data_IF_029948311107
#
_entry.id   IF_029948311107
#
_cell.length_a   1.000
_cell.length_b   1.000
_cell.length_c   1.000
_cell.angle_alpha   90.00
_cell.angle_beta   90.00
_cell.angle_gamma   90.00
#
_symmetry.space_group_name_H-M   'P 1'
#
loop_
_entity.id
_entity.type
_entity.pdbx_description
1 polymer ?
#
# COMPACT_ATOMS: atom_id res chain seq x y z
N UNK A 1 26.43 -2.98 2.35
CA UNK A 1 25.91 -2.28 1.60
C UNK A 1 24.66 -2.94 1.46
N UNK A 2 23.29 -2.19 1.72
CA UNK A 2 22.01 -2.84 1.88
C UNK A 2 21.91 -3.28 -0.04
N UNK A 3 21.32 -4.07 -0.29
CA UNK A 3 20.87 -5.11 -1.55
C UNK A 3 19.76 -3.72 -2.02
N UNK A 4 19.04 -3.28 -2.91
CA UNK A 4 18.46 -2.60 -3.13
C UNK A 4 17.30 -3.83 -3.44
N UNK A 5 16.37 -3.12 -2.72
CA UNK A 5 14.92 -4.43 -2.99
C UNK A 5 14.35 -4.77 -3.93
N UNK A 6 13.56 -5.43 -4.31
CA UNK A 6 13.12 -5.69 -5.58
C UNK A 6 11.58 -5.31 -5.74
N UNK A 7 10.76 -4.81 -6.49
CA UNK A 7 9.39 -4.04 -6.15
C UNK A 7 8.79 -4.77 -7.15
N UNK A 8 7.51 -5.50 -7.30
CA UNK A 8 6.58 -6.28 -7.90
C UNK A 8 5.57 -5.26 -8.07
N UNK A 9 5.30 -4.89 -9.75
CA UNK A 9 4.81 -3.69 -9.74
C UNK A 9 3.34 -4.71 -10.77
N UNK A 10 2.35 -4.65 -9.78
CA UNK A 10 0.89 -5.42 -10.99
C UNK A 10 0.13 -4.71 -11.78
N UNK A 11 0.22 -4.71 -13.20
CA UNK A 11 -0.50 -3.88 -14.10
C UNK A 11 -1.85 -3.58 -13.40
N UNK A 12 -2.56 -4.22 -13.18
CA UNK A 12 -3.72 -3.50 -12.75
C UNK A 12 -5.27 -4.23 -14.10
N UNK A 13 -5.85 -3.17 -14.15
CA UNK A 13 -6.83 -3.85 -15.34
C UNK A 13 -6.36 -3.03 -16.02
N UNK A 14 -5.81 -3.31 -17.67
CA UNK A 14 -5.20 -3.06 -18.41
C UNK A 14 -5.99 -1.98 -19.53
N UNK A 15 -7.09 -2.42 -19.32
CA UNK A 15 -8.08 -1.52 -20.20
C UNK A 15 -8.19 0.16 -19.58
N UNK A 16 -7.55 0.23 -18.28
CA UNK A 16 -7.41 1.28 -17.54
C UNK A 16 -6.41 1.72 -17.96
N UNK A 17 -5.90 2.98 -17.16
CA UNK A 17 -4.50 3.84 -17.00
C UNK A 17 -3.48 3.09 -16.39
N UNK A 18 -3.57 1.47 -16.03
CA UNK A 18 -2.63 0.80 -15.31
C UNK A 18 -0.84 0.92 -16.16
N UNK A 19 -1.52 0.67 -17.58
CA UNK A 19 0.26 0.63 -18.36
C UNK A 19 0.39 1.52 -19.03
N UNK A 20 -0.18 3.01 -19.04
CA UNK A 20 0.11 4.19 -18.91
C UNK A 20 0.89 4.85 -17.83
N UNK A 21 0.67 4.49 -16.63
CA UNK A 21 0.50 5.27 -15.19
C UNK A 21 2.68 4.92 -14.79
N UNK A 22 2.53 3.24 -15.66
CA UNK A 22 3.62 2.68 -14.93
C UNK A 22 4.66 2.84 -15.79
N UNK A 23 4.22 3.21 -16.99
CA UNK A 23 5.27 3.80 -17.84
C UNK A 23 6.00 4.65 -17.73
N UNK A 24 5.06 5.35 -17.48
CA UNK A 24 5.28 7.15 -16.87
C UNK A 24 6.31 7.24 -15.77
N UNK A 25 5.77 6.80 -14.80
CA UNK A 25 6.66 6.58 -13.57
C UNK A 25 8.13 5.73 -13.49
N UNK A 26 8.15 4.72 -14.75
CA UNK A 26 9.58 3.93 -14.71
C UNK A 26 10.43 4.69 -15.50
N UNK A 27 10.13 5.90 -16.40
CA UNK A 27 11.17 6.96 -16.54
C UNK A 27 11.93 7.50 -15.63
N UNK A 28 11.68 7.85 -14.16
CA UNK A 28 12.07 8.36 -13.49
C UNK A 28 13.50 7.69 -12.97
N UNK A 29 14.42 8.05 -13.42
CA UNK A 29 15.81 7.09 -13.04
C UNK A 29 16.70 6.72 -12.00
N UNK A 30 15.99 7.40 -10.59
CA UNK A 30 16.34 7.55 -9.37
C UNK A 30 15.65 6.37 -8.90
N UNK A 31 14.45 5.96 -9.56
CA UNK A 31 13.75 4.61 -9.06
C UNK A 31 14.91 3.75 -9.18
N UNK A 32 15.71 3.76 -9.77
CA UNK A 32 16.80 1.77 -10.77
C UNK A 32 17.81 2.38 -9.66
N UNK A 33 18.25 3.33 -9.00
CA UNK A 33 19.00 3.71 -8.23
C UNK A 33 18.98 3.29 -6.60
N UNK A 34 17.90 2.91 -6.97
CA UNK A 34 17.04 2.73 -5.28
C UNK A 34 15.93 1.41 -5.20
N UNK A 35 15.88 0.90 -6.24
CA UNK A 35 15.49 -0.26 -6.14
C UNK A 35 15.51 -0.90 -7.83
N UNK A 36 14.82 -1.99 -7.53
CA UNK A 36 14.58 -3.14 -8.84
C UNK A 36 13.56 -3.20 -9.45
N UNK A 37 12.81 -2.39 -10.23
CA UNK A 37 11.14 -2.35 -10.45
C UNK A 37 10.91 -3.36 -11.31
N UNK A 38 10.08 -4.44 -11.17
CA UNK A 38 9.94 -4.91 -12.24
C UNK A 38 7.95 -5.20 -12.36
N UNK A 39 7.72 -5.32 -13.45
CA UNK A 39 6.09 -4.94 -13.73
C UNK A 39 5.67 -6.69 -14.16
N UNK A 40 4.49 -6.94 -13.54
CA UNK A 40 3.84 -8.08 -13.66
C UNK A 40 2.76 -7.86 -14.35
N UNK A 41 2.64 -8.46 -15.68
CA UNK A 41 1.75 -7.59 -16.38
C UNK A 41 1.74 -8.37 -18.07
N UNK A 42 1.28 -7.80 -18.94
CA UNK A 42 1.19 -8.25 -20.60
C UNK A 42 2.57 -7.45 -21.52
N UNK A 43 3.36 -7.38 -21.82
CA UNK A 43 4.47 -6.99 -22.55
C UNK A 43 3.70 -5.70 -23.81
N UNK A 44 3.33 -6.55 -24.40
CA UNK A 44 2.34 -6.05 -25.16
C UNK A 44 1.40 -4.51 -25.15
N UNK A 45 0.78 -5.07 -23.41
CA UNK A 45 0.55 -3.42 -23.22
C UNK A 45 0.95 -2.64 -22.69
N UNK A 46 1.85 -3.08 -22.22
CA UNK A 46 3.32 -2.12 -21.84
C UNK A 46 3.44 -0.74 -23.47
N UNK A 47 3.81 -1.76 -24.08
CA UNK A 47 4.80 -1.50 -25.67
C UNK A 47 3.48 -0.75 -26.27
N UNK A 48 2.02 -0.76 -25.93
CA UNK A 48 1.48 -0.14 -26.63
C UNK A 48 0.58 1.56 -26.22
N UNK A 49 0.93 1.45 -24.15
CA UNK A 49 0.95 2.32 -23.40
C UNK A 49 2.69 3.47 -23.51
N UNK A 50 3.64 2.68 -24.01
CA UNK A 50 4.82 3.42 -24.12
C UNK A 50 4.43 4.49 -25.29
N UNK A 51 4.11 3.32 -26.67
CA UNK A 51 3.61 4.47 -28.11
C UNK A 51 2.71 5.74 -27.64
N UNK A 52 1.74 5.97 -26.64
CA UNK A 52 0.81 6.56 -26.20
C UNK A 52 1.73 7.21 -25.41
N UNK A 53 2.81 7.18 -24.64
CA UNK A 53 3.24 8.34 -23.58
C UNK A 53 4.46 8.87 -24.34
N UNK A 54 4.71 8.14 -25.37
CA UNK A 54 5.92 8.45 -26.30
C UNK A 54 7.78 8.41 -25.71
N UNK A 55 7.73 7.55 -25.13
CA UNK A 55 9.17 7.30 -24.26
C UNK A 55 9.88 6.53 -24.96
N UNK A 56 10.88 6.90 -24.80
CA UNK A 56 12.43 6.02 -25.31
C UNK A 56 12.26 4.58 -24.76
N UNK A 57 11.89 4.20 -23.92
CA UNK A 57 12.09 3.04 -22.79
C UNK A 57 11.45 2.02 -23.97
N UNK A 58 12.54 1.01 -23.73
CA UNK A 58 12.44 -0.82 -24.17
C UNK A 58 11.47 -1.69 -23.11
N UNK A 59 10.81 -2.33 -23.65
CA UNK A 59 10.41 -2.82 -22.69
C UNK A 59 10.95 -4.78 -22.89
N UNK A 60 11.28 -5.08 -21.69
CA UNK A 60 12.43 -6.20 -21.36
C UNK A 60 11.15 -7.72 -20.97
N UNK A 61 11.22 -8.35 -22.21
CA UNK A 61 10.43 -9.50 -21.59
C UNK A 61 11.29 -10.41 -20.77
N UNK A 62 10.95 -11.14 -19.18
CA UNK A 62 11.71 -11.78 -18.81
C UNK A 62 10.93 -13.01 -18.08
N UNK A 63 10.80 -14.32 -17.75
CA UNK A 63 10.21 -15.08 -17.32
C UNK A 63 10.08 -15.41 -15.51
N UNK A 64 9.21 -15.79 -14.85
CA UNK A 64 8.92 -15.29 -13.71
C UNK A 64 9.92 -16.42 -12.74
N UNK A 65 10.76 -16.92 -13.21
CA UNK A 65 12.03 -17.64 -13.10
C UNK A 65 13.61 -16.88 -13.34
N UNK A 66 13.48 -15.86 -14.26
CA UNK A 66 14.75 -14.80 -14.24
C UNK A 66 15.59 -14.31 -12.64
N UNK A 67 16.14 -13.75 -13.08
CA UNK A 67 17.23 -13.12 -11.94
C UNK A 67 16.22 -11.38 -12.61
N UNK A 68 15.35 -10.98 -11.10
CA UNK A 68 15.48 -9.59 -11.28
C UNK A 68 16.17 -8.43 -10.94
N UNK A 69 17.15 -8.70 -10.42
CA UNK A 69 18.21 -7.41 -10.77
C UNK A 69 19.17 -7.38 -11.73
N UNK A 70 18.84 -8.13 -12.65
CA UNK A 70 19.29 -7.95 -14.02
C UNK A 70 18.62 -6.68 -14.78
N UNK A 71 18.74 -5.63 -14.58
CA UNK A 71 17.71 -4.03 -15.37
C UNK A 71 18.60 -3.23 -15.24
N UNK A 72 18.55 -2.17 -16.51
CA UNK A 72 19.10 -0.59 -16.41
C UNK A 72 17.67 0.40 -16.47
N UNK A 73 18.08 1.82 -16.48
CA UNK A 73 17.40 2.53 -16.33
C UNK A 73 16.56 3.11 -18.04
N UNK A 74 16.58 2.28 -18.74
CA UNK A 74 15.90 2.46 -20.31
C UNK A 74 14.98 1.17 -20.97
N UNK A 75 14.95 0.43 -19.91
CA UNK A 75 14.29 -1.07 -20.27
C UNK A 75 13.08 -1.08 -18.66
N UNK A 76 11.91 -1.41 -19.32
CA UNK A 76 11.06 -1.83 -18.77
C UNK A 76 11.20 -3.51 -18.19
N UNK A 77 11.35 -3.70 -17.01
CA UNK A 77 11.66 -5.13 -17.00
C UNK A 77 10.14 -5.68 -16.86
N UNK A 78 9.58 -6.62 -17.46
CA UNK A 78 8.16 -7.12 -17.43
C UNK A 78 8.33 -8.72 -17.52
N UNK A 79 8.03 -9.30 -16.11
CA UNK A 79 7.25 -10.76 -16.42
C UNK A 79 5.90 -10.69 -17.29
N UNK A 80 6.54 -11.33 -18.27
CA UNK A 80 5.21 -11.18 -19.13
C UNK A 80 4.50 -12.98 -18.98
N UNK A 81 3.14 -12.47 -19.35
CA UNK A 81 2.01 -13.21 -18.44
C UNK A 81 1.37 -13.96 -19.96
N UNK A 82 1.04 -12.93 -20.64
CA UNK A 82 0.97 -12.90 -22.43
C UNK A 82 -0.92 -12.98 -21.97
N UNK A 83 -1.63 -12.47 -21.19
CA UNK A 83 -2.98 -13.20 -21.10
C UNK A 83 -3.75 -12.59 -21.79
N UNK A 84 -3.56 -11.24 -22.26
CA UNK A 84 -4.71 -10.25 -22.98
C UNK A 84 -4.07 -9.91 -24.75
N UNK A 85 -5.10 -9.97 -25.29
CA UNK A 85 -5.23 -9.42 -26.69
C UNK A 85 -4.55 -8.21 -26.76
N UNK A 86 -3.69 -7.66 -28.09
CA UNK A 86 -3.15 -6.70 -28.39
C UNK A 86 -4.16 -5.30 -28.51
N UNK A 87 -5.08 -5.58 -28.83
CA UNK A 87 -6.61 -4.43 -29.83
C UNK A 87 -7.19 -4.35 -28.27
N UNK A 88 -6.95 -4.78 -27.20
CA UNK A 88 -7.72 -4.95 -26.35
C UNK A 88 -8.72 -3.01 -25.73
N UNK A 89 -9.79 -3.18 -25.97
CA UNK A 89 -10.42 -1.63 -26.05
C UNK A 89 -10.05 -1.11 -24.89
N UNK A 90 -9.63 0.35 -25.07
CA UNK A 90 -9.47 1.27 -23.96
C UNK A 90 -10.55 1.57 -22.89
N UNK A 91 -10.95 1.66 -21.80
CA UNK A 91 -12.12 2.47 -21.00
C UNK A 91 -13.24 1.35 -21.10
N UNK A 92 -13.40 0.12 -21.48
CA UNK A 92 -14.50 -0.76 -21.40
C UNK A 92 -14.19 -1.87 -20.14
N UNK A 93 -15.22 -2.00 -19.71
CA UNK A 93 -15.04 -3.42 -19.16
C UNK A 93 -14.95 -4.51 -19.73
N UNK A 94 -13.61 -5.07 -18.95
CA UNK A 94 -13.58 -6.66 -19.97
C UNK A 94 -13.65 -7.58 -19.21
N UNK A 95 -13.78 -8.99 -19.15
CA UNK A 95 -13.70 -10.22 -18.62
C UNK A 95 -12.51 -10.57 -18.37
N UNK A 96 -11.84 -10.62 -19.59
CA UNK A 96 -10.40 -10.78 -19.83
C UNK A 96 -9.01 -9.80 -19.38
N UNK A 97 -9.47 -8.74 -19.12
CA UNK A 97 -8.87 -7.97 -18.35
C UNK A 97 -8.79 -7.64 -16.72
N UNK A 98 -10.03 -8.14 -16.40
CA UNK A 98 -10.58 -8.56 -15.07
C UNK A 98 -9.89 -9.47 -14.21
N UNK A 99 -10.15 -10.84 -15.21
CA UNK A 99 -8.92 -11.93 -14.92
C UNK A 99 -7.37 -11.84 -14.75
N UNK A 100 -7.03 -11.37 -16.33
CA UNK A 100 -5.87 -10.59 -16.16
C UNK A 100 -5.37 -9.73 -14.94
N UNK A 101 -5.54 -9.03 -14.39
CA UNK A 101 -5.56 -8.29 -13.07
C UNK A 101 -5.57 -9.08 -12.16
N UNK A 102 -6.47 -9.83 -11.89
CA UNK A 102 -6.63 -11.39 -11.16
C UNK A 102 -5.43 -11.75 -11.19
N UNK A 103 -4.41 -12.56 -12.08
CA UNK A 103 -3.75 -13.12 -12.44
C UNK A 103 -2.09 -13.06 -12.36
N UNK A 104 -1.76 -11.31 -12.47
CA UNK A 104 -0.85 -10.36 -12.08
C UNK A 104 -0.76 -10.50 -10.89
N UNK A 105 -1.89 -9.82 -9.93
CA UNK A 105 -2.05 -10.10 -8.19
C UNK A 105 -0.99 -11.23 -7.93
N UNK A 106 -2.08 -12.35 -8.29
CA UNK A 106 -1.73 -13.74 -7.99
C UNK A 106 -0.10 -14.11 -7.99
N UNK A 107 0.15 -13.54 -9.38
CA UNK A 107 1.63 -14.32 -9.74
C UNK A 107 2.40 -13.16 -8.82
N UNK A 108 2.25 -11.59 -8.48
CA UNK A 108 2.96 -11.34 -7.43
C UNK A 108 3.18 -11.93 -6.38
N UNK A 109 1.70 -12.12 -5.56
CA UNK A 109 1.80 -12.80 -4.55
C UNK A 109 2.54 -14.28 -4.17
N UNK A 110 2.82 -14.95 -5.64
CA UNK A 110 3.55 -15.87 -5.45
C UNK A 110 4.62 -15.83 -5.56
N UNK A 111 4.95 -14.75 -6.08
CA UNK A 111 6.81 -14.34 -6.24
C UNK A 111 7.07 -13.89 -4.54
N UNK A 112 5.77 -13.10 -4.26
CA UNK A 112 6.75 -12.49 -2.67
C UNK A 112 6.83 -13.48 -1.68
N UNK A 113 5.77 -15.02 -1.79
CA UNK A 113 5.87 -16.25 -0.93
C UNK A 113 6.88 -16.82 -0.88
N UNK A 114 7.49 -16.77 -2.62
CA UNK A 114 8.85 -17.11 -3.20
C UNK A 114 10.01 -16.34 -2.44
N UNK A 115 9.76 -15.41 -1.56
CA UNK A 115 10.90 -14.16 -1.72
C UNK A 115 11.48 -13.70 -2.97
N UNK A 116 11.19 -13.88 -4.05
CA UNK A 116 11.43 -12.99 -5.05
C UNK A 116 11.73 -11.31 -5.18
N UNK A 117 10.31 -11.43 -4.61
CA UNK A 117 10.11 -10.00 -4.14
C UNK A 117 9.71 -9.50 -3.41
N UNK A 118 10.80 -8.11 -2.98
CA UNK A 118 10.50 -7.50 -1.18
C UNK A 118 9.57 -6.73 -1.09
N UNK A 119 8.76 -6.05 -2.16
CA UNK A 119 7.03 -5.15 -2.09
C UNK A 119 6.30 -5.52 -3.25
N UNK A 120 4.97 -5.45 -2.96
CA UNK A 120 3.99 -5.52 -4.09
C UNK A 120 3.41 -3.91 -4.29
N UNK A 121 3.67 -3.39 -5.29
CA UNK A 121 2.74 -1.85 -5.64
C UNK A 121 1.97 -2.10 -6.80
N UNK A 122 0.80 -2.12 -6.31
CA UNK A 122 -0.28 -2.23 -7.39
C UNK A 122 -0.98 -0.90 -7.95
N UNK A 123 -1.54 -1.03 -9.07
CA UNK A 123 -1.61 -0.47 -10.12
C UNK A 123 -2.93 -0.62 -10.17
N UNK A 124 -4.15 0.36 -10.24
CA UNK A 124 -5.54 0.10 -10.27
C UNK A 124 -6.73 -1.11 -11.14
N UNK A 125 -7.23 -1.56 -10.13
CA UNK A 125 -8.20 -2.81 -10.66
C UNK A 125 -9.88 -2.19 -10.77
N UNK A 126 -10.54 -2.59 -11.80
CA UNK A 126 -12.19 -2.38 -11.67
C UNK A 126 -12.84 -3.59 -11.21
N UNK A 127 -13.75 -3.49 -10.46
CA UNK A 127 -14.26 -4.32 -9.49
C UNK A 127 -15.06 -5.01 -10.55
N UNK A 128 -16.00 -4.51 -11.47
CA UNK A 128 -17.15 -4.92 -12.24
C UNK A 128 -16.27 -6.13 -13.66
N UNK A 129 -14.66 -5.30 -13.65
CA UNK A 129 -14.01 -6.19 -14.56
C UNK A 129 -13.41 -7.83 -13.76
N UNK A 130 -13.59 -7.31 -12.61
CA UNK A 130 -12.54 -8.47 -12.12
C UNK A 130 -13.78 -9.38 -11.92
N UNK A 131 -15.10 -9.05 -11.48
CA UNK A 131 -15.97 -10.03 -11.41
C UNK A 131 -16.77 -10.70 -12.47
N UNK A 132 -16.46 -9.72 -13.65
CA UNK A 132 -16.77 -10.62 -14.91
C UNK A 132 -15.58 -11.74 -15.06
N UNK A 133 -14.62 -11.47 -15.00
CA UNK A 133 -13.24 -12.10 -15.34
C UNK A 133 -13.64 -13.25 -14.20
N UNK A 134 -14.60 -13.58 -13.41
CA UNK A 134 -14.78 -15.06 -12.73
C UNK A 134 -14.75 -14.53 -11.27
N UNK A 135 -14.03 -13.40 -10.86
CA UNK A 135 -13.77 -13.12 -9.54
C UNK A 135 -14.10 -12.60 -8.48
N UNK A 136 -14.74 -13.16 -7.56
CA UNK A 136 -15.69 -12.13 -6.64
C UNK A 136 -15.45 -11.66 -5.41
N UNK A 137 -14.41 -10.58 -5.62
CA UNK A 137 -13.73 -9.89 -4.99
C UNK A 137 -14.21 -8.50 -4.79
N UNK A 138 -13.87 -8.31 -3.14
CA UNK A 138 -14.18 -6.69 -3.36
C UNK A 138 -13.25 -5.51 -3.82
N UNK A 139 -11.72 -6.26 -3.54
CA UNK A 139 -11.10 -5.36 -3.98
C UNK A 139 -9.38 -6.13 -4.11
N UNK A 140 -8.20 -5.61 -3.87
CA UNK A 140 -6.97 -6.02 -3.74
C UNK A 140 -6.66 -6.13 -2.66
N UNK A 141 -7.14 -5.72 -2.07
CA UNK A 141 -6.63 -5.73 -0.36
C UNK A 141 -7.28 -7.15 0.55
N UNK A 142 -8.79 -7.41 0.30
CA UNK A 142 -9.33 -8.89 0.46
C UNK A 142 -8.67 -9.91 -0.78
N UNK A 143 -8.24 -9.98 -1.79
CA UNK A 143 -7.38 -10.67 -2.99
C UNK A 143 -6.62 -11.20 -1.65
N UNK A 144 -5.10 -10.25 -1.33
CA UNK A 144 -3.80 -10.12 -1.11
C UNK A 144 -4.32 -11.22 0.41
N UNK A 145 -5.36 -10.93 1.69
CA UNK A 145 -5.74 -11.15 3.00
C UNK A 145 -6.11 -12.94 2.29
N UNK A 146 -6.85 -13.24 1.47
CA UNK A 146 -6.90 -14.34 1.31
C UNK A 146 -6.41 -15.31 0.60
N UNK A 147 -5.46 -15.05 -0.34
CA UNK A 147 -4.17 -15.63 -1.04
C UNK A 147 -2.89 -15.68 -0.03
N UNK A 148 -2.75 -15.21 0.37
CA UNK A 148 -1.77 -15.23 1.69
C UNK A 148 -2.23 -15.06 3.71
N UNK A 149 -3.15 -16.07 3.61
CA UNK A 149 -3.93 -16.95 4.50
C UNK A 149 -3.66 -15.90 5.66
N UNK A 150 -3.87 -14.18 5.37
CA UNK A 150 -3.95 -13.05 6.62
C UNK A 150 -5.18 -12.56 7.28
N UNK A 151 -5.29 -13.02 8.29
CA UNK A 151 -6.65 -12.74 9.02
C UNK A 151 -6.49 -10.87 9.49
N UNK A 152 -5.33 -10.80 9.80
CA UNK A 152 -4.90 -9.77 10.66
C UNK A 152 -4.21 -8.76 9.60
N UNK A 153 -4.61 -7.82 9.25
CA UNK A 153 -4.15 -6.70 8.75
C UNK A 153 -4.56 -5.63 9.26
N UNK A 154 -3.90 -4.30 8.34
CA UNK A 154 -3.96 -3.10 8.94
C UNK A 154 -4.25 -2.00 7.73
N UNK A 155 -4.78 -1.10 7.24
CA UNK A 155 -4.38 0.25 6.82
C UNK A 155 -3.13 1.41 7.25
N UNK A 156 -2.13 1.31 6.52
CA UNK A 156 -1.13 2.58 7.07
C UNK A 156 -1.39 3.78 6.12
N UNK A 157 -0.87 4.70 6.32
CA UNK A 157 -1.17 5.91 5.31
C UNK A 157 0.24 5.86 5.77
N UNK A 158 1.35 7.20 4.53
CA UNK A 158 2.58 7.35 4.98
C UNK A 158 2.69 8.61 4.45
N UNK A 159 3.54 9.63 4.46
CA UNK A 159 3.62 10.83 4.23
C UNK A 159 5.61 10.96 4.41
N UNK A 160 6.30 11.61 4.01
CA UNK A 160 7.77 12.07 3.80
C UNK A 160 7.72 12.42 5.38
N UNK A 161 7.01 12.72 6.26
CA UNK A 161 7.26 13.22 8.04
C UNK A 161 6.38 12.40 8.75
N UNK A 162 5.01 11.73 8.24
CA UNK A 162 3.99 11.09 9.64
C UNK A 162 3.96 9.82 8.46
N UNK A 163 3.76 9.19 9.30
CA UNK A 163 3.05 7.66 9.41
C UNK A 163 1.75 7.24 10.47
N UNK A 164 0.58 6.73 9.37
CA UNK A 164 -0.28 6.47 10.48
C UNK A 164 -1.03 5.04 9.78
N UNK A 165 -0.95 3.89 11.02
CA UNK A 165 -1.72 2.73 10.78
C UNK A 165 -2.98 2.73 11.48
N UNK A 166 -4.46 2.49 11.08
CA UNK A 166 -5.44 2.37 11.63
C UNK A 166 -6.02 1.57 12.94
N UNK A 167 -6.94 1.42 13.58
CA UNK A 167 -7.34 0.30 14.53
C UNK A 167 -8.96 -0.20 13.40
N UNK A 168 -9.38 0.93 13.08
CA UNK A 168 -10.88 1.19 12.33
C UNK A 168 -10.79 1.46 11.19
N UNK A 169 -11.17 1.66 10.01
CA UNK A 169 -11.20 2.00 8.69
C UNK A 169 -12.27 2.32 8.23
N UNK A 170 -13.45 1.96 6.68
CA UNK A 170 -14.40 2.62 6.27
C UNK A 170 -15.44 1.97 7.11
N UNK A 171 -16.00 2.30 8.19
CA UNK A 171 -17.11 2.07 8.99
C UNK A 171 -18.26 3.10 9.47
N UNK A 172 -19.25 3.19 9.93
CA UNK A 172 -19.73 4.25 10.70
C UNK A 172 -19.43 4.88 11.69
N UNK A 173 -19.07 5.66 12.37
CA UNK A 173 -18.34 5.91 13.91
C UNK A 173 -19.06 5.17 14.71
N UNK A 174 -20.21 5.19 14.77
CA UNK A 174 -20.84 4.32 16.28
C UNK A 174 -20.07 3.24 15.93
N UNK A 175 -20.17 2.46 14.94
CA UNK A 175 -19.79 1.18 14.41
C UNK A 175 -18.00 0.91 15.34
N UNK A 176 -17.45 1.95 14.50
CA UNK A 176 -15.63 2.25 14.75
C UNK A 176 -15.41 2.36 16.25
N UNK A 177 -16.44 2.80 16.98
CA UNK A 177 -16.04 2.89 18.48
C UNK A 177 -16.23 1.64 18.82
N UNK A 178 -17.52 0.94 18.89
CA UNK A 178 -17.95 0.01 19.33
C UNK A 178 -16.81 -1.40 18.86
N UNK A 179 -16.28 -1.29 17.63
CA UNK A 179 -15.15 -2.13 16.62
C UNK A 179 -13.72 -1.85 17.40
N UNK A 180 -13.50 -0.91 18.28
CA UNK A 180 -12.24 -1.11 19.00
C UNK A 180 -12.38 -1.64 20.31
N UNK A 181 -11.51 -2.63 19.87
CA UNK A 181 -11.40 -3.54 21.32
C UNK A 181 -9.76 -3.55 21.89
N UNK A 182 -9.63 -4.26 23.25
CA UNK A 182 -8.02 -4.54 23.30
C UNK A 182 -7.34 -4.73 22.10
N UNK A 183 -7.94 -6.09 21.50
CA UNK A 183 -7.22 -7.14 20.84
C UNK A 183 -6.14 -6.43 19.70
N UNK A 184 -7.82 -5.50 19.38
CA UNK A 184 -7.37 -5.10 17.79
C UNK A 184 -6.59 -4.04 17.99
N UNK A 185 -6.45 -3.18 19.38
CA UNK A 185 -5.74 -2.40 19.22
C UNK A 185 -3.92 -2.87 19.53
N UNK A 186 -3.94 -3.68 20.15
CA UNK A 186 -2.75 -4.39 20.29
C UNK A 186 -1.95 -4.77 19.35
N UNK A 187 -3.08 -5.72 18.65
CA UNK A 187 -2.43 -5.97 17.46
C UNK A 187 -1.94 -5.19 16.44
N UNK A 188 -3.10 -3.95 16.50
CA UNK A 188 -2.66 -2.90 15.11
C UNK A 188 -0.71 -2.41 15.79
N UNK A 189 -0.80 -2.12 17.07
CA UNK A 189 0.50 -1.63 17.96
C UNK A 189 1.55 -2.60 17.42
N UNK A 190 1.18 -4.01 17.12
CA UNK A 190 2.27 -4.58 16.92
C UNK A 190 2.09 -4.57 15.54
N UNK A 191 1.76 -4.37 14.52
CA UNK A 191 1.69 -4.41 13.19
C UNK A 191 2.68 -3.33 12.82
N UNK A 192 2.27 -2.22 12.90
CA UNK A 192 2.97 -0.98 13.17
C UNK A 192 4.68 -0.95 13.35
N UNK A 193 4.80 -1.65 14.95
CA UNK A 193 6.27 -2.10 15.19
C UNK A 193 7.06 -2.89 14.59
N UNK A 194 6.35 -4.39 13.70
CA UNK A 194 7.33 -5.01 13.58
C UNK A 194 7.46 -4.60 11.95
N UNK A 195 6.37 -3.84 11.37
CA UNK A 195 6.68 -3.25 9.47
C UNK A 195 7.49 -2.46 9.84
N UNK A 196 8.03 -1.40 10.85
CA UNK A 196 9.04 -0.29 10.94
C UNK A 196 10.38 -0.79 11.03
N UNK A 197 10.45 -2.05 12.53
CA UNK A 197 11.42 -2.71 12.35
C UNK A 197 11.86 -3.32 11.44
N UNK A 198 11.04 -4.14 10.26
CA UNK A 198 11.92 -4.90 9.09
C UNK A 198 11.86 -3.75 7.92
N UNK A 199 11.58 -2.80 8.10
CA UNK A 199 12.30 -1.60 7.66
C UNK A 199 13.58 -1.10 8.21
N UNK A 200 13.80 -1.20 9.34
CA UNK A 200 15.05 -0.69 9.40
C UNK A 200 14.98 0.36 10.90
N UNK A 201 14.08 0.58 10.68
CA UNK A 201 13.83 1.26 12.22
C UNK A 201 13.94 0.37 13.88
N UNK A 202 14.88 -0.26 14.10
CA UNK A 202 15.24 -1.15 15.12
C UNK A 202 13.82 -1.33 16.70
N UNK A 203 14.10 0.13 16.89
CA UNK A 203 13.07 0.75 18.14
C UNK A 203 11.95 1.52 17.63
N UNK A 204 11.04 1.43 16.99
CA UNK A 204 10.31 2.29 16.39
C UNK A 204 9.35 2.88 17.67
N UNK A 205 9.25 4.35 17.77
CA UNK A 205 8.54 4.60 18.72
C UNK A 205 6.97 5.15 18.12
N UNK A 206 6.19 4.57 18.81
CA UNK A 206 4.44 4.38 18.58
C UNK A 206 4.04 5.31 19.53
N UNK A 207 2.87 6.17 18.93
CA UNK A 207 2.14 6.74 19.54
C UNK A 207 0.27 6.56 19.19
N UNK A 208 0.01 6.35 20.49
CA UNK A 208 -1.14 5.97 20.49
C UNK A 208 -2.64 6.92 20.62
N UNK A 209 -3.94 6.93 19.72
CA UNK A 209 -4.69 8.17 19.76
C UNK A 209 -5.36 7.59 20.78
N UNK A 210 -5.78 8.63 21.61
CA UNK A 210 -7.32 8.43 22.55
C UNK A 210 -8.32 8.01 21.40
N UNK A 211 -9.52 7.64 21.73
CA UNK A 211 -10.65 7.79 21.25
C UNK A 211 -11.60 9.01 21.20
N UNK A 212 -11.80 9.28 22.47
CA UNK A 212 -11.94 10.70 22.81
C UNK A 212 -11.43 11.95 23.18
N UNK A 213 -11.77 13.39 22.78
CA UNK A 213 -10.81 14.46 22.93
C UNK A 213 -10.24 14.46 24.62
N UNK A 214 -8.75 14.86 24.33
CA UNK A 214 -8.21 14.65 25.37
C UNK A 214 -7.94 13.28 25.94
N UNK A 215 -7.92 12.46 24.93
CA UNK A 215 -7.95 11.23 25.65
C UNK A 215 -8.87 10.60 26.69
N UNK A 216 -10.09 11.00 26.88
CA UNK A 216 -10.55 10.73 27.75
C UNK A 216 -10.68 11.80 28.85
N UNK A 217 -9.39 12.92 29.26
CA UNK A 217 -9.55 13.73 30.27
C UNK A 217 -9.79 13.38 31.51
N UNK A 218 -8.79 11.94 31.86
CA UNK A 218 -9.48 11.02 33.18
C UNK A 218 -10.37 11.07 33.35
N UNK A 219 -11.47 10.59 32.51
CA UNK A 219 -12.82 10.15 32.44
C UNK A 219 -13.51 11.09 32.53
N UNK A 220 -13.71 12.48 32.17
CA UNK A 220 -14.67 13.79 32.69
C UNK A 220 -15.16 13.69 31.15
N UNK A 221 -14.67 13.29 30.18
CA UNK A 221 -14.88 13.08 28.62
C UNK A 221 -14.88 11.49 28.25
N UNK A 222 -16.23 11.01 27.34
CA UNK A 222 -16.41 9.80 27.38
C UNK A 222 -16.84 8.67 28.61
N UNK A 223 -17.22 7.26 28.34
CA UNK A 223 -17.80 6.71 29.42
C UNK A 223 -16.94 5.66 29.79
N UNK A 224 -15.77 5.82 29.77
CA UNK A 224 -14.05 4.99 30.07
C UNK A 224 -13.76 4.11 28.52
N UNK A 225 -14.21 5.03 28.10
CA UNK A 225 -13.73 3.93 26.41
C UNK A 225 -11.53 4.05 26.50
N UNK A 226 -11.01 4.80 26.90
CA UNK A 226 -9.70 4.48 26.89
C UNK A 226 -9.73 3.50 28.27
N UNK A 227 -9.69 3.71 28.80
CA UNK A 227 -9.51 2.34 30.43
C UNK A 227 -9.76 1.20 29.72
N UNK A 228 -11.45 0.82 28.94
CA UNK A 228 -11.76 0.06 28.52
C UNK A 228 -10.68 -0.65 27.38
N UNK A 229 -10.43 -0.07 26.38
CA UNK A 229 -10.45 -0.01 24.95
C UNK A 229 -8.33 -0.17 24.89
N UNK A 230 -7.97 0.79 25.03
CA UNK A 230 -6.90 1.07 24.65
C UNK A 230 -5.47 1.09 25.83
N UNK A 231 -6.11 1.67 27.27
CA UNK A 231 -4.91 1.47 27.90
C UNK A 231 -4.32 -0.35 28.42
N UNK A 232 -5.26 -1.49 27.85
CA UNK A 232 -4.66 -2.55 28.49
C UNK A 232 -3.99 -3.08 27.28
N UNK A 233 -4.09 -2.37 25.81
CA UNK A 233 -3.18 -2.93 24.41
C UNK A 233 -2.36 -2.04 25.05
N UNK A 234 -1.69 -0.59 25.09
CA UNK A 234 -0.78 -0.53 25.28
C UNK A 234 0.36 -0.90 26.27
N UNK A 235 -0.71 -1.25 27.51
CA UNK A 235 0.17 -1.77 28.63
C UNK A 235 0.47 -2.90 28.31
N UNK A 236 -0.18 -4.11 27.58
CA UNK A 236 0.57 -5.35 27.34
C UNK A 236 1.49 -4.93 26.18
N UNK A 237 1.88 -4.45 25.29
CA UNK A 237 2.55 -3.80 24.19
C UNK A 237 3.88 -3.45 24.98
N UNK A 238 3.82 -2.79 25.91
CA UNK A 238 4.99 -2.18 26.84
C UNK A 238 5.76 -3.03 27.36
N UNK A 239 4.89 -4.37 28.43
CA UNK A 239 5.50 -5.74 28.59
C UNK A 239 5.77 -6.31 28.20
N UNK A 240 5.77 -6.23 26.35
CA UNK A 240 6.52 -7.09 25.55
C UNK A 240 7.85 -6.08 24.83
N UNK A 241 7.95 -4.97 25.28
CA UNK A 241 9.08 -3.83 25.06
C UNK A 241 9.23 -3.59 23.94
N UNK A 242 7.89 -3.23 23.70
CA UNK A 242 7.61 -2.07 21.90
C UNK A 242 7.50 -0.80 22.70
N UNK A 243 8.06 0.19 22.50
CA UNK A 243 8.54 1.69 22.28
C UNK A 243 7.28 2.43 21.87
N UNK A 244 6.19 2.07 23.22
CA UNK A 244 4.75 2.46 22.94
C UNK A 244 4.09 3.89 23.50
N UNK A 245 3.34 5.03 23.37
CA UNK A 245 3.10 5.75 24.34
C UNK A 245 1.34 6.15 24.17
N UNK A 246 0.88 6.41 25.21
CA UNK A 246 -0.78 6.37 24.98
C UNK A 246 -1.64 6.07 26.12
N UNK A 247 -2.98 5.88 25.67
CA UNK A 247 -3.49 7.29 25.06
C UNK A 247 -3.53 8.49 25.30
N UNK A 248 -3.09 9.07 23.84
CA UNK A 248 -2.43 10.58 23.95
C UNK A 248 -4.12 11.10 23.16
N UNK A 249 -4.03 12.59 23.93
CA UNK A 249 -4.98 13.45 22.97
C UNK A 249 -4.34 13.88 21.09
N UNK A 250 -5.07 13.21 20.37
CA UNK A 250 -5.09 13.01 18.93
C UNK A 250 -4.58 14.45 18.57
N UNK A 251 -5.07 15.66 18.61
CA UNK A 251 -4.71 17.00 18.87
C UNK A 251 -2.90 17.07 18.69
N UNK A 252 -2.67 16.99 19.78
CA UNK A 252 -1.47 17.19 21.11
C UNK A 252 -0.45 15.74 19.89
N UNK A 253 -0.84 14.71 19.53
CA UNK A 253 -0.14 13.61 19.50
C UNK A 253 0.75 13.50 17.81
N UNK A 254 -0.43 14.72 16.66
CA UNK A 254 -0.22 14.49 15.33
C UNK A 254 0.89 15.75 15.01
N UNK A 255 0.84 16.70 16.35
CA UNK A 255 1.76 17.91 16.20
C UNK A 255 3.36 17.10 17.28
N UNK A 256 2.99 16.41 17.75
CA UNK A 256 4.40 15.82 18.04
C UNK A 256 5.09 15.03 17.68
N UNK A 257 4.31 13.85 16.18
CA UNK A 257 4.59 12.99 15.39
C UNK A 257 5.35 13.59 14.28
N UNK A 258 5.10 14.98 13.98
CA UNK A 258 5.16 15.76 12.71
C UNK A 258 6.29 16.67 13.33
N UNK A 259 6.85 16.90 14.37
CA UNK A 259 8.11 16.82 15.10
C UNK A 259 9.74 16.21 14.96
N UNK A 260 8.53 15.16 14.57
CA UNK A 260 9.61 13.47 15.03
C UNK A 260 9.77 12.97 16.32
N UNK A 261 9.01 12.96 17.33
CA UNK A 261 9.03 12.37 18.77
C UNK A 261 8.74 11.02 18.44
N UNK A 262 7.85 10.43 17.19
CA UNK A 262 7.28 9.34 17.17
C UNK A 262 7.73 8.77 15.94
N UNK A 263 7.54 7.73 15.56
CA UNK A 263 7.91 7.38 14.04
C UNK A 263 6.69 6.66 13.54
N UNK A 264 5.63 6.61 13.93
CA UNK A 264 4.28 6.12 13.71
C UNK A 264 3.22 6.43 14.50
N UNK A 265 1.95 6.73 14.48
CA UNK A 265 0.85 6.99 14.88
C UNK A 265 -0.50 6.15 14.50
N UNK A 266 -1.08 5.45 15.76
CA UNK A 266 -1.33 4.72 16.21
C UNK A 266 -3.56 5.55 16.26
N UNK A 267 -4.34 5.60 15.19
CA UNK A 267 -5.35 6.49 15.21
C UNK A 267 -6.49 5.20 15.08
N UNK A 268 -7.09 5.56 15.90
CA UNK A 268 -8.54 4.64 16.74
C UNK A 268 -9.93 4.64 15.52
N UNK A 269 -9.95 5.27 15.20
CA UNK A 269 -10.87 5.83 13.60
C UNK A 269 -10.43 6.23 12.25
N UNK A 270 -10.89 5.99 10.86
CA UNK A 270 -10.23 6.38 9.42
C UNK A 270 -10.12 8.17 9.82
N UNK A 271 -11.47 9.14 10.19
CA UNK A 271 -11.04 10.74 9.93
C UNK A 271 -9.66 11.42 10.98
N UNK A 272 -9.40 10.28 12.03
CA UNK A 272 -8.66 10.72 12.85
C UNK A 272 -7.41 10.88 12.77
N UNK A 273 -6.80 9.94 11.43
CA UNK A 273 -5.84 9.35 11.11
C UNK A 273 -5.72 10.35 9.62
N UNK A 274 -6.89 9.94 8.36
CA UNK A 274 -6.61 10.39 7.35
C UNK A 274 -6.46 11.96 7.56
N UNK A 275 -7.27 12.92 7.92
CA UNK A 275 -7.74 14.67 8.24
C UNK A 275 -5.74 15.09 8.41
N UNK A 276 -5.22 14.63 9.19
CA UNK A 276 -3.71 14.90 9.60
C UNK A 276 -3.01 14.28 9.06
N UNK A 277 -3.21 13.63 7.91
CA UNK A 277 -2.10 12.84 6.43
C UNK A 277 -2.53 13.92 5.17
N UNK A 278 -3.81 13.72 5.33
CA UNK A 278 -4.07 14.85 3.79
C UNK A 278 -4.04 16.31 3.86
N UNK A 279 -3.65 17.03 5.07
CA UNK A 279 -3.56 18.20 5.33
C UNK A 279 -2.39 18.32 5.39
N UNK A 280 -1.18 17.63 5.28
CA UNK A 280 0.13 17.46 5.63
C UNK A 280 1.02 17.07 4.49
N UNK A 281 0.12 16.25 3.68
CA UNK A 281 0.35 15.72 2.34
C UNK A 281 -0.39 15.38 1.13
N UNK A 282 -1.27 16.38 0.88
CA UNK A 282 -2.03 16.36 -0.13
C UNK A 282 -2.50 15.38 -1.19
N UNK A 283 -0.95 15.22 -1.82
CA UNK A 283 -0.85 14.42 -2.80
C UNK A 283 0.04 13.29 -2.82
N UNK A 284 0.06 12.93 -1.63
CA UNK A 284 1.34 11.81 -1.03
C UNK A 284 0.64 10.47 0.05
N UNK A 285 -0.86 10.48 0.04
CA UNK A 285 -1.47 9.61 0.57
C UNK A 285 -1.59 8.26 -0.15
N UNK A 286 -0.71 7.46 -0.25
CA UNK A 286 0.03 6.02 -0.50
C UNK A 286 -1.27 4.86 0.62
N UNK A 287 -2.16 4.27 0.11
CA UNK A 287 -2.66 3.39 1.01
C UNK A 287 -1.69 1.76 0.99
N UNK A 288 -1.50 2.00 2.13
CA UNK A 288 -0.45 0.71 2.74
C UNK A 288 -1.06 -0.35 3.37
N UNK A 289 -1.18 -1.45 2.58
CA UNK A 289 -1.55 -2.98 3.49
C UNK A 289 -0.16 -3.19 4.68
N UNK A 290 -0.18 -3.30 5.97
CA UNK A 290 0.67 -4.02 6.61
C UNK A 290 -0.18 -5.27 7.15
N UNK A 291 0.96 -6.19 7.74
CA UNK A 291 0.36 -7.33 8.37
C UNK A 291 0.50 -8.37 7.55
N UNK A 292 -0.02 -8.18 6.28
CA UNK A 292 0.77 -9.34 4.96
C UNK A 292 2.02 -9.72 5.27
N UNK A 293 2.82 -11.12 4.70
CA UNK A 293 3.88 -11.62 4.46
C UNK A 293 4.69 -11.18 3.74
N UNK A 294 4.41 -9.98 2.95
CA UNK A 294 4.64 -8.70 2.08
C UNK A 294 3.94 -7.30 2.33
N UNK A 295 5.05 -6.29 1.80
CA UNK A 295 4.10 -5.07 2.06
C UNK A 295 3.62 -4.79 1.06
N UNK A 296 2.53 -4.15 0.60
CA UNK A 296 1.91 -3.76 -0.71
C UNK A 296 1.05 -2.56 -0.33
N UNK A 297 1.72 -1.34 -1.67
CA UNK A 297 1.25 -0.20 -1.72
C UNK A 297 0.67 0.27 -2.91
N UNK A 298 -0.16 0.91 -2.92
CA UNK A 298 -1.40 1.27 -3.54
C UNK A 298 -1.71 2.85 -4.77
N UNK A 299 -1.74 3.25 -6.05
CA UNK A 299 -2.04 4.18 -6.11
C UNK A 299 -3.81 4.62 -5.33
N UNK A 300 -3.80 5.64 -5.06
CA UNK A 300 -4.58 6.15 -4.30
C UNK A 300 -6.35 6.57 -5.72
N UNK A 301 -5.90 6.43 -6.56
CA UNK A 301 -7.28 6.61 -7.73
C UNK A 301 -8.00 5.47 -8.56
N UNK A 302 -8.80 5.07 -9.18
CA UNK A 302 -9.41 4.23 -9.81
C UNK A 302 -8.98 3.66 -10.97
N UNK A 303 -8.72 3.10 -11.91
CA UNK A 303 -8.75 2.60 -13.40
C UNK A 303 -8.55 3.98 -14.42
N UNK A 304 -9.48 4.77 -13.95
CA UNK A 304 -9.70 6.42 -15.18
C UNK A 304 -9.86 5.53 -16.51
N UNK A 305 -10.89 5.16 -16.44
CA UNK A 305 -11.71 4.58 -17.79
C UNK A 305 -11.67 5.68 -18.85
N UNK A 306 -12.43 6.50 -18.95
CA UNK A 306 -12.38 7.76 -19.10
C UNK A 306 -11.04 8.69 -19.85
N UNK A 307 -9.92 8.05 -19.62
CA UNK A 307 -8.60 9.05 -19.84
C UNK A 307 -7.89 7.96 -20.24
N UNK A 308 -7.67 6.43 -20.47
CA UNK A 308 -7.42 5.54 -20.60
C UNK A 308 -6.79 5.35 -22.28
N UNK A 309 -5.90 5.30 -22.50
CA UNK A 309 -5.16 5.49 -23.85
C UNK A 309 -5.22 6.98 -24.62
N UNK A 310 -5.18 7.89 -23.55
CA UNK A 310 -5.26 9.03 -23.71
C UNK A 310 -3.82 9.95 -23.47
N UNK A 311 -3.00 8.97 -22.69
CA UNK A 311 -1.62 9.73 -22.68
C UNK A 311 -1.72 10.58 -21.26
N UNK A 312 -3.02 10.89 -20.90
CA UNK A 312 -3.10 11.81 -20.03
C UNK A 312 -2.88 11.98 -18.00
N UNK A 313 -2.79 10.48 -18.06
CA UNK A 313 -2.80 10.12 -16.51
C UNK A 313 -1.69 10.64 -15.45
N UNK A 314 -1.71 11.33 -14.57
CA UNK A 314 -1.11 11.60 -13.51
C UNK A 314 0.11 10.38 -12.96
N UNK A 315 1.36 10.48 -12.66
CA UNK A 315 2.08 9.32 -12.34
C UNK A 315 2.43 9.71 -11.18
N UNK A 316 2.14 11.12 -10.65
CA UNK A 316 2.61 11.33 -8.68
C UNK A 316 1.89 9.81 -7.80
N UNK A 317 1.13 9.58 -7.98
CA UNK A 317 0.67 8.83 -7.07
C UNK A 317 1.27 7.33 -7.05
N UNK A 318 1.35 7.07 -8.12
CA UNK A 318 2.20 5.94 -8.82
C UNK A 318 3.49 5.85 -8.28
N UNK A 319 4.25 6.91 -8.74
CA UNK A 319 5.85 7.44 -8.00
C UNK A 319 5.74 7.44 -6.25
N UNK A 320 4.82 7.79 -5.70
CA UNK A 320 5.09 7.57 -4.28
C UNK A 320 4.47 6.21 -3.52
N UNK A 321 3.80 5.87 -4.09
CA UNK A 321 3.23 3.94 -3.90
C UNK A 321 4.75 3.73 -4.36
N UNK A 322 5.51 3.37 -5.49
CA UNK A 322 6.79 3.18 -5.40
C UNK A 322 7.82 3.88 -4.43
N UNK A 323 7.75 4.54 -3.91
CA UNK A 323 8.86 5.33 -3.17
C UNK A 323 8.17 4.59 -1.90
N UNK A 324 7.41 4.49 -1.14
CA UNK A 324 6.52 3.58 -0.09
C UNK A 324 7.25 2.62 -0.12
N UNK A 325 7.07 1.60 -1.29
CA UNK A 325 6.94 0.13 -1.28
C UNK A 325 8.90 0.14 -1.13
N UNK A 326 9.66 1.14 -1.76
CA UNK A 326 11.00 0.99 -1.52
C UNK A 326 11.47 1.44 0.40
N UNK A 327 10.61 2.44 0.48
CA UNK A 327 11.12 2.95 1.86
C UNK A 327 10.74 1.69 3.08
N UNK A 328 9.93 0.96 2.81
CA UNK A 328 8.90 -0.37 3.80
C UNK A 328 9.81 -1.33 3.54
N UNK A 329 10.31 -1.43 2.04
CA UNK A 329 10.42 -3.02 1.94
C UNK A 329 11.89 -3.48 3.10
N UNK A 330 11.51 -5.00 3.45
CA UNK A 330 12.72 -5.42 4.20
C UNK A 330 14.01 -5.09 4.32
N UNK A 331 14.77 -4.43 5.29
CA UNK A 331 16.46 -4.19 4.68
C UNK A 331 16.95 -5.88 4.53
N UNK A 332 18.11 -6.37 4.07
CA UNK A 332 18.75 -7.27 3.74
C UNK A 332 20.12 -6.78 3.99
#
# INVERSE_FOLDING_TARGET
MNKKPIIGITMGDAAGVGPEIIVKSLQQKELYDRAHPIVIGDSKMLKRAASIVKTDMTIKEINIDSDFTEGNNREITCVDLDLLPEDLPYGQVSAEAGNAAFQYLRTAIELANKHKIDAICTAPLNKEALHKGGHLYPGHTEILAQLTDTTDFSMMLSSPKLKVIHVTTHVGIIDAINQIKPERVYNVIRLAHHTLAKSGISEPKIGVCGINPHAGENGLFGYGEEEEKIIPAVTKALEEGIQVEGPLPADTLFFRAQRGDFDIVVAMYHDQGHGPIKVLGLEAGVNITVGLPIIRTSVDHGTAFDIAGKGMVDERSMLEALNQAIELAPEK
#
